data_IF_208140292443
#
_entry.id   IF_208140292443
#
_cell.length_a   1.000
_cell.length_b   1.000
_cell.length_c   1.000
_cell.angle_alpha   90.00
_cell.angle_beta   90.00
_cell.angle_gamma   90.00
#
_symmetry.space_group_name_H-M   'P 1'
#
loop_
_entity.id
_entity.type
_entity.pdbx_description
1 polymer ?
#
# COMPACT_ATOMS: atom_id res chain seq x y z
N UNK A 1 59.54 -5.07 -41.32
CA UNK A 1 59.07 -4.00 -40.61
C UNK A 1 58.64 -2.91 -40.43
N UNK A 2 58.20 -1.32 -40.73
CA UNK A 2 58.40 -0.18 -41.34
C UNK A 2 58.02 0.44 -39.62
N UNK A 3 59.24 1.50 -39.94
CA UNK A 3 59.91 2.67 -38.81
C UNK A 3 59.10 3.28 -38.83
N UNK A 4 57.81 3.74 -37.72
CA UNK A 4 56.94 4.62 -37.24
C UNK A 4 58.12 6.34 -36.97
N UNK A 5 58.07 7.18 -37.65
CA UNK A 5 58.54 7.86 -37.08
C UNK A 5 57.67 9.06 -36.34
N UNK A 6 58.47 10.00 -35.05
CA UNK A 6 57.27 10.33 -33.87
C UNK A 6 56.93 11.62 -34.37
N UNK A 7 55.57 11.77 -33.72
CA UNK A 7 54.41 12.77 -33.63
C UNK A 7 55.13 14.29 -33.49
N UNK A 8 54.06 14.80 -33.96
CA UNK A 8 54.57 16.59 -34.05
C UNK A 8 54.55 17.13 -32.98
N UNK A 9 54.87 17.92 -32.09
CA UNK A 9 54.32 18.81 -30.71
C UNK A 9 53.48 19.54 -30.85
N UNK A 10 52.73 19.63 -30.03
CA UNK A 10 51.28 19.94 -29.33
C UNK A 10 51.38 21.68 -29.60
N UNK A 11 50.09 22.39 -30.08
CA UNK A 11 49.99 23.79 -30.12
C UNK A 11 50.36 24.28 -28.39
N UNK A 12 51.12 25.60 -28.53
CA UNK A 12 50.97 26.27 -26.88
C UNK A 12 49.45 26.71 -27.07
N UNK A 13 49.12 26.93 -25.71
CA UNK A 13 47.47 27.55 -24.99
C UNK A 13 47.75 29.23 -25.06
N UNK A 14 47.71 29.39 -26.07
CA UNK A 14 47.26 31.14 -25.49
C UNK A 14 45.58 31.07 -25.66
N UNK A 15 45.46 31.10 -24.54
CA UNK A 15 43.44 31.53 -24.70
C UNK A 15 43.11 33.23 -25.20
N UNK A 16 42.13 32.55 -26.35
CA UNK A 16 41.37 33.55 -26.52
C UNK A 16 40.60 34.56 -25.30
N UNK A 17 40.38 35.47 -25.32
CA UNK A 17 39.44 36.52 -24.84
C UNK A 17 38.37 36.51 -25.40
N UNK A 18 37.29 35.65 -24.88
CA UNK A 18 35.86 35.71 -24.97
C UNK A 18 35.22 36.23 -24.37
N UNK A 19 34.39 37.68 -24.88
CA UNK A 19 33.45 37.85 -24.06
C UNK A 19 32.39 37.58 -24.13
N UNK A 20 31.95 37.35 -23.11
CA UNK A 20 30.36 36.67 -22.66
C UNK A 20 29.55 37.97 -23.63
N UNK A 21 28.60 37.94 -23.72
CA UNK A 21 27.15 38.71 -23.82
C UNK A 21 26.35 38.71 -22.47
N UNK A 22 26.43 39.80 -21.89
CA UNK A 22 25.68 40.17 -20.81
C UNK A 22 24.10 39.59 -21.09
N UNK A 23 23.26 38.87 -20.04
CA UNK A 23 21.83 38.24 -20.55
C UNK A 23 21.24 39.09 -19.96
N UNK A 24 20.66 39.52 -20.27
CA UNK A 24 18.86 40.31 -19.94
C UNK A 24 18.71 39.66 -18.37
N UNK A 25 18.69 40.42 -17.21
CA UNK A 25 18.06 40.08 -15.91
C UNK A 25 16.43 39.72 -15.98
N UNK A 26 16.26 38.72 -15.97
CA UNK A 26 13.73 38.35 -15.72
C UNK A 26 13.81 39.60 -14.74
N UNK A 27 12.57 39.54 -15.28
CA UNK A 27 11.54 40.52 -14.44
C UNK A 27 11.63 39.99 -12.99
N UNK A 28 10.93 41.08 -12.36
CA UNK A 28 11.28 40.89 -11.06
C UNK A 28 9.31 40.58 -11.03
N UNK A 29 9.76 39.17 -10.72
CA UNK A 29 7.81 38.83 -10.36
C UNK A 29 7.92 39.21 -9.24
N UNK A 30 6.83 40.35 -8.54
CA UNK A 30 6.39 40.61 -7.52
C UNK A 30 5.19 39.46 -6.95
N UNK A 31 6.56 39.55 -5.70
CA UNK A 31 6.03 37.82 -5.06
C UNK A 31 5.00 38.51 -4.05
N UNK A 32 3.43 38.37 -4.94
CA UNK A 32 2.25 38.40 -3.80
C UNK A 32 2.47 37.01 -2.94
N UNK A 33 1.71 37.21 -1.66
CA UNK A 33 2.17 36.03 -0.52
C UNK A 33 1.16 35.20 -1.08
N UNK A 34 1.76 33.84 -1.17
CA UNK A 34 0.78 32.86 -1.23
C UNK A 34 -0.01 32.83 -0.26
N UNK A 35 -1.17 33.32 -0.48
CA UNK A 35 -1.91 32.90 0.41
C UNK A 35 -2.38 31.19 1.23
N UNK A 36 -1.68 31.16 2.22
CA UNK A 36 -1.66 29.72 2.68
C UNK A 36 -3.60 29.67 2.84
N UNK A 37 -3.86 28.76 1.88
CA UNK A 37 -5.18 28.22 1.81
C UNK A 37 -4.55 27.25 2.67
N UNK A 38 -5.74 27.11 3.73
CA UNK A 38 -5.91 25.25 4.69
C UNK A 38 -5.72 23.95 3.65
N UNK A 39 -5.31 23.08 3.29
CA UNK A 39 -5.15 21.92 3.13
C UNK A 39 -6.78 21.51 3.11
N UNK A 40 -7.49 20.83 2.10
CA UNK A 40 -8.87 20.44 2.15
C UNK A 40 -8.59 19.41 3.57
N UNK A 41 -9.55 19.65 4.67
CA UNK A 41 -9.45 19.06 5.70
C UNK A 41 -9.29 17.47 4.86
N UNK A 42 -8.99 16.31 5.17
CA UNK A 42 -8.86 14.77 4.32
C UNK A 42 -10.59 14.36 4.56
N UNK A 43 -11.19 13.70 4.11
CA UNK A 43 -12.39 13.74 4.06
C UNK A 43 -12.79 12.88 5.38
N UNK A 44 -14.01 12.42 5.92
CA UNK A 44 -13.68 11.92 7.19
C UNK A 44 -13.60 10.53 6.90
N UNK A 45 -12.96 10.16 8.06
CA UNK A 45 -11.78 8.80 7.85
C UNK A 45 -12.99 7.54 8.48
N UNK A 46 -13.96 6.76 7.05
CA UNK A 46 -14.77 6.08 7.86
C UNK A 46 -14.07 4.63 8.04
N UNK A 47 -13.57 4.21 9.27
CA UNK A 47 -13.32 3.13 10.28
C UNK A 47 -14.72 2.62 10.17
N UNK A 48 -14.35 1.16 10.13
CA UNK A 48 -15.47 0.51 10.84
C UNK A 48 -15.14 0.20 12.36
N UNK A 49 -15.79 -0.06 13.13
CA UNK A 49 -15.23 -0.36 14.84
C UNK A 49 -15.13 -1.83 14.54
N UNK A 50 -13.74 -2.26 15.04
CA UNK A 50 -13.05 -3.47 15.58
C UNK A 50 -14.51 -4.59 15.99
N UNK A 51 -13.91 -6.04 15.30
CA UNK A 51 -14.85 -6.54 16.07
C UNK A 51 -14.85 -7.31 17.46
N UNK A 52 -15.76 -7.58 18.24
CA UNK A 52 -15.58 -7.20 19.54
C UNK A 52 -14.19 -8.26 19.89
N UNK A 53 -13.39 -8.24 21.27
CA UNK A 53 -12.38 -9.35 21.63
C UNK A 53 -13.61 -10.56 22.43
N UNK A 54 -12.48 -11.44 21.97
CA UNK A 54 -13.72 -12.73 22.85
C UNK A 54 -13.18 -12.24 24.10
N UNK A 55 -13.84 -12.22 24.85
CA UNK A 55 -14.17 -11.83 26.54
C UNK A 55 -13.05 -12.69 26.70
N UNK A 56 -12.03 -11.71 27.72
CA UNK A 56 -11.18 -11.87 28.53
C UNK A 56 -11.86 -12.51 29.98
N UNK A 57 -12.12 -13.83 30.11
CA UNK A 57 -13.36 -14.08 31.02
C UNK A 57 -11.83 -13.92 32.12
N UNK A 58 -11.80 -12.66 33.35
CA UNK A 58 -11.64 -12.65 34.78
C UNK A 58 -12.26 -13.33 35.77
N UNK A 59 -12.63 -14.70 34.97
CA UNK A 59 -13.03 -15.86 36.06
C UNK A 59 -14.40 -15.47 36.81
N UNK A 60 -15.54 -16.05 36.24
CA UNK A 60 -16.81 -17.31 37.13
C UNK A 60 -17.56 -18.29 36.11
N UNK A 61 -17.34 -19.01 36.89
CA UNK A 61 -17.99 -20.56 36.23
C UNK A 61 -19.42 -20.72 36.38
N UNK A 62 -19.91 -20.92 35.48
CA UNK A 62 -21.09 -21.48 35.32
C UNK A 62 -21.16 -22.96 34.31
N UNK A 63 -21.77 -23.60 34.61
CA UNK A 63 -21.80 -25.42 34.15
C UNK A 63 -22.46 -25.32 32.67
N UNK A 64 -22.44 -25.84 31.54
CA UNK A 64 -22.95 -26.78 29.91
C UNK A 64 -22.11 -26.72 29.23
N UNK A 65 -22.05 -27.90 28.62
CA UNK A 65 -21.55 -28.95 27.87
C UNK A 65 -21.50 -27.45 26.56
N UNK A 66 -19.95 -27.10 26.53
CA UNK A 66 -19.31 -26.67 24.85
C UNK A 66 -18.07 -26.67 25.32
N UNK A 67 -16.68 -26.66 24.87
CA UNK A 67 -14.91 -26.47 25.55
C UNK A 67 -15.13 -24.99 25.49
N UNK A 68 -15.37 -24.81 26.59
CA UNK A 68 -15.36 -23.06 27.17
C UNK A 68 -14.19 -22.73 26.63
N UNK A 69 -13.15 -22.94 25.83
CA UNK A 69 -12.38 -22.15 25.38
C UNK A 69 -12.72 -20.89 24.78
N UNK A 70 -12.34 -19.44 25.02
CA UNK A 70 -12.28 -18.20 24.58
C UNK A 70 -11.22 -18.00 23.90
N UNK A 71 -11.52 -18.07 22.49
CA UNK A 71 -10.67 -17.98 21.03
C UNK A 71 -10.25 -16.62 21.10
N UNK A 72 -8.85 -16.50 21.20
CA UNK A 72 -8.16 -15.65 21.10
C UNK A 72 -8.23 -14.87 19.45
N UNK A 73 -7.78 -13.63 19.15
CA UNK A 73 -7.26 -13.39 17.93
C UNK A 73 -6.19 -13.97 17.22
N UNK A 74 -5.32 -14.50 17.98
CA UNK A 74 -4.47 -14.88 17.57
C UNK A 74 -4.65 -16.19 16.83
N UNK A 75 -6.16 -16.96 16.98
CA UNK A 75 -6.27 -18.38 16.88
C UNK A 75 -7.27 -18.29 15.55
N UNK A 76 -6.77 -19.12 14.77
CA UNK A 76 -7.39 -19.32 13.50
C UNK A 76 -8.86 -19.35 13.33
N UNK A 77 -8.75 -20.56 14.30
CA UNK A 77 -10.41 -20.97 14.45
C UNK A 77 -11.27 -20.08 15.07
N UNK A 78 -11.40 -18.72 15.89
CA UNK A 78 -12.08 -17.56 16.11
C UNK A 78 -12.48 -16.75 14.77
N UNK A 79 -11.20 -16.63 14.34
CA UNK A 79 -11.64 -15.94 12.55
C UNK A 79 -13.05 -16.71 11.27
N UNK A 80 -12.23 -18.04 11.62
CA UNK A 80 -12.99 -18.92 10.67
C UNK A 80 -14.78 -19.09 11.25
N UNK A 81 -14.71 -19.31 12.45
CA UNK A 81 -16.07 -19.24 13.02
C UNK A 81 -16.25 -17.96 12.46
N UNK A 82 -16.27 -16.85 12.52
CA UNK A 82 -16.73 -15.49 12.08
C UNK A 82 -17.24 -15.11 10.64
N UNK A 83 -16.00 -15.56 9.56
CA UNK A 83 -16.19 -15.82 8.50
C UNK A 83 -17.31 -16.57 7.84
N UNK A 84 -17.61 -17.70 8.92
CA UNK A 84 -18.47 -18.97 8.22
C UNK A 84 -19.92 -17.67 9.19
N UNK A 85 -20.56 -17.08 10.00
CA UNK A 85 -21.37 -16.56 10.25
C UNK A 85 -21.71 -15.28 8.99
N UNK A 86 -20.53 -14.46 9.33
CA UNK A 86 -20.72 -13.57 8.02
C UNK A 86 -20.75 -13.53 6.74
N UNK A 87 -20.69 -14.90 6.25
CA UNK A 87 -20.51 -15.76 4.99
C UNK A 87 -19.97 -14.83 3.81
N UNK A 88 -18.53 -14.40 4.25
CA UNK A 88 -17.31 -13.66 3.11
C UNK A 88 -18.34 -12.13 3.32
N UNK A 89 -18.89 -11.48 3.85
CA UNK A 89 -19.64 -9.88 4.18
C UNK A 89 -18.23 -9.38 3.65
N UNK A 90 -17.54 -8.08 3.25
CA UNK A 90 -16.99 -7.41 3.11
C UNK A 90 -16.86 -6.47 4.15
N UNK A 91 -15.57 -6.77 4.93
CA UNK A 91 -15.58 -6.06 6.24
C UNK A 91 -13.63 -5.53 6.34
N UNK A 92 -14.08 -4.12 6.63
CA UNK A 92 -12.29 -3.78 6.27
C UNK A 92 -12.25 -3.15 8.07
N UNK A 93 -11.52 -2.90 8.86
CA UNK A 93 -11.41 -2.98 10.20
C UNK A 93 -11.09 -2.03 10.25
N UNK A 94 -10.42 -1.24 9.79
CA UNK A 94 -9.67 0.10 10.09
C UNK A 94 -9.79 1.21 8.74
N UNK A 95 -9.51 1.22 7.77
CA UNK A 95 -9.95 2.18 6.64
C UNK A 95 -9.86 1.18 5.40
N UNK A 96 -10.12 1.94 4.40
CA UNK A 96 -10.57 1.56 2.57
C UNK A 96 -9.47 2.34 2.15
N UNK A 97 -8.76 1.34 0.99
CA UNK A 97 -7.89 1.99 0.30
C UNK A 97 -8.42 3.45 -0.44
N UNK A 98 -9.28 3.89 -0.64
CA UNK A 98 -9.17 5.56 -1.35
C UNK A 98 -8.99 6.43 0.31
N UNK A 99 -9.04 5.90 1.61
CA UNK A 99 -8.29 6.85 2.27
C UNK A 99 -6.81 6.41 2.64
N UNK A 100 -6.31 5.64 2.20
CA UNK A 100 -4.90 5.24 1.92
C UNK A 100 -4.40 5.46 1.39
N UNK A 101 -5.28 5.03 0.12
CA UNK A 101 -4.20 5.95 -1.15
C UNK A 101 -3.31 6.88 -1.54
N UNK A 102 -3.50 8.19 -0.90
CA UNK A 102 -2.44 8.97 -1.09
C UNK A 102 -1.05 8.39 -0.32
N UNK A 103 -0.96 7.70 0.31
CA UNK A 103 -0.32 7.44 1.39
C UNK A 103 0.64 6.15 0.95
N UNK A 104 0.24 5.18 0.26
CA UNK A 104 0.35 3.72 -0.65
C UNK A 104 1.12 4.20 -1.68
N UNK A 105 0.56 5.16 -2.57
CA UNK A 105 0.99 5.32 -3.62
C UNK A 105 2.59 6.16 -3.61
N UNK A 106 2.81 6.49 -2.40
CA UNK A 106 3.80 7.38 -2.04
C UNK A 106 5.12 6.14 -2.18
N UNK A 107 5.30 5.18 -1.54
CA UNK A 107 6.31 4.21 -1.34
C UNK A 107 5.91 2.90 -2.19
N UNK A 108 4.53 2.90 -2.88
CA UNK A 108 4.52 1.37 -3.51
C UNK A 108 3.75 1.97 -4.85
N UNK A 109 4.24 1.92 -5.71
CA UNK A 109 3.83 2.38 -7.53
C UNK A 109 3.00 0.96 -7.81
N UNK A 110 2.05 1.73 -8.80
CA UNK A 110 0.92 0.02 -9.33
C UNK A 110 1.70 -1.01 -9.97
N UNK A 111 3.00 -0.90 -9.97
CA UNK A 111 4.02 -1.71 -10.49
C UNK A 111 4.68 -2.71 -9.79
N UNK A 112 4.28 -2.56 -8.47
CA UNK A 112 5.19 -3.23 -7.02
C UNK A 112 3.92 -4.44 -6.28
N UNK A 113 5.33 -4.83 -6.28
CA UNK A 113 4.23 -6.49 -5.85
C UNK A 113 4.40 -6.42 -4.14
N UNK A 114 2.82 -6.83 -4.04
CA UNK A 114 2.25 -6.47 -2.79
C UNK A 114 1.90 -7.55 -2.25
N UNK A 115 2.26 -8.05 -0.82
CA UNK A 115 2.01 -8.84 -0.03
C UNK A 115 0.74 -8.22 0.76
N UNK A 116 0.15 -8.92 0.97
CA UNK A 116 -1.47 -8.30 1.93
C UNK A 116 -1.57 -9.48 3.22
N UNK A 117 -1.23 -9.24 4.46
CA UNK A 117 -1.13 -9.72 5.30
C UNK A 117 -2.41 -9.92 6.06
N UNK A 118 -3.21 -10.45 6.76
CA UNK A 118 -4.46 -10.51 6.83
C UNK A 118 -5.11 -9.92 6.61
N UNK A 119 -5.49 -10.06 5.12
CA UNK A 119 -6.25 -9.41 4.25
C UNK A 119 -7.83 -9.54 4.74
N UNK A 120 -8.30 -10.72 5.55
CA UNK A 120 -9.79 -11.28 6.26
C UNK A 120 -10.24 -10.70 4.38
N UNK A 121 -11.38 -10.47 4.75
CA UNK A 121 -12.86 -10.41 3.72
C UNK A 121 -12.91 -8.72 3.04
N UNK A 122 -11.77 -8.07 3.70
CA UNK A 122 -11.25 -6.71 2.98
C UNK A 122 -11.48 -6.56 1.60
N UNK A 123 -11.97 -5.39 0.70
CA UNK A 123 -11.89 -4.81 -0.57
C UNK A 123 -10.79 -4.45 -0.73
N UNK A 124 -9.99 -4.11 0.17
CA UNK A 124 -8.22 -3.37 -0.10
C UNK A 124 -7.41 -3.49 -1.63
N UNK A 125 -7.76 -5.22 -1.42
CA UNK A 125 -6.60 -5.40 -2.31
C UNK A 125 -7.43 -5.14 -3.64
N UNK A 126 -8.97 -5.20 -3.64
CA UNK A 126 -9.72 -5.28 -5.36
C UNK A 126 -9.67 -3.53 -5.58
N UNK A 127 -9.82 -3.10 -4.58
CA UNK A 127 -9.48 -1.57 -4.63
C UNK A 127 -8.43 -1.03 -5.94
N UNK A 128 -7.18 -2.19 -4.44
CA UNK A 128 -6.10 -1.46 -5.77
C UNK A 128 -5.28 -2.15 -6.99
N UNK A 129 -6.21 -3.27 -7.09
CA UNK A 129 -6.49 -3.72 -8.53
C UNK A 129 -6.95 -2.70 -9.39
N UNK A 130 -8.27 -2.01 -8.96
CA UNK A 130 -8.70 -1.39 -9.93
C UNK A 130 -7.81 0.09 -10.11
N UNK A 131 -7.58 0.81 -8.82
CA UNK A 131 -6.19 1.64 -9.23
C UNK A 131 -5.07 1.31 -10.24
N UNK A 132 -4.96 0.25 -10.41
CA UNK A 132 -4.00 -0.78 -11.49
C UNK A 132 -2.74 -1.28 -11.23
N UNK A 133 -2.70 -1.67 -9.43
CA UNK A 133 -1.58 -2.55 -9.17
C UNK A 133 -1.98 -4.25 -9.87
N UNK A 134 -0.64 -4.67 -10.55
CA UNK A 134 -0.78 -5.43 -11.24
C UNK A 134 -0.42 -6.81 -10.74
N UNK A 135 0.09 -7.20 -9.06
CA UNK A 135 0.20 -8.13 -8.34
C UNK A 135 0.39 -7.79 -7.47
N UNK A 136 -0.80 -8.86 -6.84
CA UNK A 136 -1.37 -8.97 -5.05
C UNK A 136 -1.37 -10.14 -4.69
N UNK A 137 -1.02 -10.77 -3.47
CA UNK A 137 -0.79 -11.76 -2.83
C UNK A 137 -1.32 -11.61 -1.84
N UNK A 138 -2.38 -11.70 -1.43
CA UNK A 138 -3.25 -12.14 -0.28
C UNK A 138 -3.09 -13.22 0.96
N UNK A 139 -3.24 -13.08 1.92
CA UNK A 139 -2.90 -14.10 2.82
C UNK A 139 -3.55 -14.11 4.26
N UNK A 140 -3.85 -14.78 4.69
CA UNK A 140 -4.83 -14.90 6.19
C UNK A 140 -4.58 -16.07 6.79
N UNK A 141 -4.35 -15.82 8.27
CA UNK A 141 -4.38 -17.39 8.77
C UNK A 141 -5.81 -18.11 9.12
N UNK A 142 -6.87 -16.99 8.57
CA UNK A 142 -8.27 -18.02 8.23
C UNK A 142 -8.41 -18.53 7.33
N UNK A 143 -8.62 -20.20 7.06
CA UNK A 143 -8.87 -21.04 5.90
C UNK A 143 -9.66 -21.03 5.01
N UNK A 144 -11.02 -20.24 5.63
CA UNK A 144 -12.38 -20.43 5.26
C UNK A 144 -12.32 -19.08 4.60
N UNK A 145 -11.46 -17.86 5.01
CA UNK A 145 -11.81 -16.39 4.03
C UNK A 145 -10.61 -16.81 2.95
N UNK A 146 -10.15 -17.48 2.90
CA UNK A 146 -8.91 -17.77 1.79
C UNK A 146 -9.31 -18.50 0.33
N UNK A 147 -10.25 -19.67 1.14
CA UNK A 147 -10.97 -19.96 0.22
C UNK A 147 -12.31 -19.54 -0.28
N UNK A 148 -13.03 -18.41 0.61
CA UNK A 148 -14.07 -17.49 0.13
C UNK A 148 -13.58 -16.70 -0.98
N UNK A 149 -12.58 -16.01 -0.80
CA UNK A 149 -11.52 -14.80 -1.60
C UNK A 149 -11.30 -15.74 -2.82
N UNK A 150 -10.27 -16.83 -2.47
CA UNK A 150 -10.18 -17.72 -3.80
C UNK A 150 -11.38 -17.34 -4.68
N UNK A 151 -12.86 -18.01 -4.54
CA UNK A 151 -13.62 -17.93 -5.24
C UNK A 151 -13.96 -17.04 -5.63
N UNK A 152 -14.14 -15.75 -5.05
CA UNK A 152 -14.67 -14.52 -4.94
C UNK A 152 -13.92 -13.88 -6.69
N UNK A 153 -12.46 -13.81 -6.27
CA UNK A 153 -11.71 -13.51 -7.29
C UNK A 153 -10.76 -14.03 -8.29
N UNK A 154 -11.51 -15.18 -8.66
CA UNK A 154 -10.81 -16.51 -9.60
C UNK A 154 -10.87 -16.12 -11.28
N UNK A 155 -11.41 -15.04 -11.30
CA UNK A 155 -11.38 -14.47 -12.74
C UNK A 155 -10.45 -13.12 -12.48
N UNK A 156 -10.05 -13.01 -11.51
CA UNK A 156 -9.02 -11.50 -11.10
C UNK A 156 -7.73 -12.45 -10.79
N UNK A 157 -6.81 -11.96 -12.37
CA UNK A 157 -5.62 -12.75 -12.19
C UNK A 157 -4.05 -11.38 -11.50
N UNK A 158 -4.71 -10.57 -11.33
CA UNK A 158 -3.91 -9.55 -10.64
C UNK A 158 -3.53 -10.13 -9.08
N UNK A 159 -5.09 -10.61 -8.76
CA UNK A 159 -5.13 -10.59 -7.27
C UNK A 159 -5.06 -12.47 -6.66
N UNK A 160 -4.38 -12.64 -6.00
CA UNK A 160 -4.34 -13.95 -5.72
C UNK A 160 -4.20 -14.41 -4.56
N UNK A 161 -4.82 -15.19 -4.10
CA UNK A 161 -5.33 -15.57 -2.15
C UNK A 161 -4.46 -17.12 -2.39
N UNK A 162 -3.27 -16.70 -1.06
CA UNK A 162 -2.97 -18.10 -0.41
C UNK A 162 -3.01 -18.24 1.15
N UNK A 163 -3.06 -19.67 1.57
CA UNK A 163 -3.04 -19.72 2.88
C UNK A 163 -1.24 -20.15 2.90
#
# INVERSE_FOLDING_TARGET
>A
MPMLLPPPPLPSSSSPNYYLPSHPRPPSVLSHPLRSQPLPLPPAMSSSSPPPRPDDDDGAQEVGASDGRSLGYGEAEYWDARYVEEGGAPYDWYQRYDALRPFVRCFAPPASRILMVGCGSALMSEDMVTDGYVEIVNIDISSVVIEMMRKKYFDVPQLQCIL
#
